data_IF_489703214843
#
_entry.id   IF_489703214843
#
_cell.length_a   1.000
_cell.length_b   1.000
_cell.length_c   1.000
_cell.angle_alpha   90.00
_cell.angle_beta   90.00
_cell.angle_gamma   90.00
#
_symmetry.space_group_name_H-M   'P 1'
#
loop_
_entity.id
_entity.type
_entity.pdbx_description
1 polymer ?
#
# COMPACT_ATOMS: atom_id res chain seq x y z
N UNK A 1 13.91 -15.99 -12.28
CA UNK A 1 13.65 -15.66 -11.10
C UNK A 1 12.11 -15.70 -10.99
N UNK A 2 11.60 -16.17 -9.57
CA UNK A 2 10.17 -15.87 -9.45
C UNK A 2 9.96 -14.70 -9.05
N UNK A 3 8.90 -14.09 -9.63
CA UNK A 3 8.67 -12.74 -9.30
C UNK A 3 8.25 -12.73 -7.76
N UNK A 4 8.96 -11.43 -7.41
CA UNK A 4 8.40 -11.38 -5.49
C UNK A 4 8.36 -10.34 -5.38
N UNK A 5 7.59 -10.25 -4.25
CA UNK A 5 6.94 -9.04 -3.50
C UNK A 5 7.77 -8.66 -2.42
N UNK A 6 7.99 -7.02 -2.03
CA UNK A 6 8.67 -6.79 -0.89
C UNK A 6 8.33 -5.77 -0.40
N UNK A 7 7.93 -5.49 0.91
CA UNK A 7 7.49 -4.57 1.95
C UNK A 7 8.32 -3.97 2.16
N UNK A 8 8.71 -2.57 1.30
CA UNK A 8 9.59 -1.28 1.82
C UNK A 8 9.49 -0.65 2.92
N UNK A 9 8.05 -0.66 3.45
CA UNK A 9 7.69 0.38 5.10
C UNK A 9 6.30 -0.97 5.16
N UNK A 10 5.90 -1.06 6.35
CA UNK A 10 4.44 -1.70 6.68
C UNK A 10 3.99 -1.12 7.93
N UNK A 11 3.90 0.22 8.22
CA UNK A 11 3.85 0.83 9.09
C UNK A 11 2.41 2.10 8.64
N UNK A 12 1.80 2.79 9.46
CA UNK A 12 0.85 3.69 8.59
C UNK A 12 2.04 5.40 9.10
N UNK A 13 0.89 6.08 8.79
CA UNK A 13 1.42 7.54 8.50
C UNK A 13 2.31 8.04 9.58
N UNK A 14 2.33 7.63 10.76
CA UNK A 14 3.14 7.81 11.89
C UNK A 14 4.45 6.99 11.77
N UNK A 15 4.49 6.27 11.24
CA UNK A 15 5.84 5.62 11.48
C UNK A 15 5.45 4.63 13.06
N UNK A 16 6.58 3.61 12.82
CA UNK A 16 6.71 3.33 14.45
C UNK A 16 8.16 2.57 14.70
N UNK A 17 8.87 3.92 15.84
CA UNK A 17 8.08 4.85 16.15
C UNK A 17 8.14 6.23 16.05
N UNK A 18 7.07 6.79 15.83
CA UNK A 18 6.95 7.91 15.62
C UNK A 18 7.97 9.13 16.22
N UNK A 19 8.56 9.83 15.74
CA UNK A 19 9.08 10.73 15.97
C UNK A 19 9.27 11.54 17.37
N UNK A 20 7.76 12.37 17.22
CA UNK A 20 7.22 12.95 18.56
C UNK A 20 6.48 12.21 19.78
N UNK A 21 6.33 10.72 19.96
CA UNK A 21 5.89 10.00 20.81
C UNK A 21 6.56 8.96 21.61
N UNK A 22 6.13 8.94 22.71
CA UNK A 22 6.78 8.12 23.61
C UNK A 22 5.82 7.24 24.22
N UNK A 23 4.73 6.88 23.16
CA UNK A 23 4.00 6.00 24.07
C UNK A 23 4.66 4.54 24.03
N UNK A 24 3.60 3.96 24.95
CA UNK A 24 4.50 2.63 25.14
C UNK A 24 4.77 1.49 23.61
N UNK A 25 4.27 1.67 22.50
CA UNK A 25 4.64 1.04 21.39
C UNK A 25 5.54 1.69 21.19
N UNK A 26 6.14 2.69 21.24
CA UNK A 26 6.94 3.75 20.32
C UNK A 26 8.27 3.53 21.12
N UNK A 27 8.06 3.61 22.63
CA UNK A 27 9.39 2.86 23.42
C UNK A 27 9.82 1.82 22.95
N UNK A 28 8.82 0.94 23.51
CA UNK A 28 9.02 -0.59 22.67
C UNK A 28 9.86 -0.74 21.39
N UNK A 29 9.36 -0.06 20.18
CA UNK A 29 10.15 -0.31 19.53
C UNK A 29 11.45 0.19 19.20
N UNK A 30 11.76 1.41 20.40
CA UNK A 30 13.01 1.76 20.46
C UNK A 30 13.94 1.34 20.65
N UNK A 31 13.71 0.53 22.00
CA UNK A 31 14.07 -0.60 22.54
C UNK A 31 14.47 -1.98 21.85
N UNK A 32 13.53 -2.46 20.91
CA UNK A 32 14.07 -3.67 20.62
C UNK A 32 14.53 -3.98 19.21
N UNK A 33 13.91 -2.39 18.47
CA UNK A 33 14.15 -2.49 16.89
C UNK A 33 13.24 -3.94 16.19
N UNK A 34 13.36 -4.13 15.09
CA UNK A 34 13.53 -5.14 14.39
C UNK A 34 12.24 -4.77 13.70
N UNK A 35 11.33 -6.06 13.62
CA UNK A 35 10.16 -6.35 13.81
C UNK A 35 8.87 -5.04 13.72
N UNK A 36 9.36 -4.40 15.00
CA UNK A 36 8.38 -3.31 15.38
C UNK A 36 8.85 -2.12 15.02
N UNK A 37 9.92 -1.92 14.38
CA UNK A 37 10.03 -0.93 13.60
C UNK A 37 9.61 -1.28 12.28
N UNK A 38 8.43 0.08 11.87
CA UNK A 38 8.19 0.39 10.75
C UNK A 38 8.25 1.85 10.11
N UNK A 39 8.51 1.24 9.17
CA UNK A 39 8.31 2.87 7.74
C UNK A 39 6.82 2.69 7.16
N UNK A 40 6.81 3.94 6.63
CA UNK A 40 5.27 4.21 6.13
C UNK A 40 4.94 3.47 4.83
N UNK A 41 3.79 2.79 4.79
CA UNK A 41 3.58 1.72 4.02
C UNK A 41 4.24 2.15 2.29
N UNK A 42 5.18 1.21 1.95
CA UNK A 42 5.03 0.69 0.41
C UNK A 42 5.92 -0.07 -0.23
N UNK A 43 5.08 -0.69 -1.00
CA UNK A 43 5.66 -2.37 -1.67
C UNK A 43 6.09 -2.55 -2.94
N UNK A 44 7.07 -3.05 -2.95
CA UNK A 44 7.47 -2.76 -4.48
C UNK A 44 7.08 -4.56 -5.01
N UNK A 45 6.28 -4.49 -6.21
CA UNK A 45 5.51 -5.46 -6.75
C UNK A 45 6.75 -6.10 -7.98
N UNK A 46 7.06 -7.19 -8.23
CA UNK A 46 8.14 -7.55 -9.29
C UNK A 46 9.48 -6.76 -9.17
N UNK A 47 9.76 -6.51 -10.03
CA UNK A 47 10.99 -5.52 -10.41
C UNK A 47 10.66 -3.84 -10.64
N UNK A 48 9.62 -3.90 -11.59
CA UNK A 48 9.12 -2.25 -11.73
C UNK A 48 7.84 -2.19 -11.62
N UNK A 49 6.96 -2.29 -10.40
CA UNK A 49 5.92 -1.58 -9.70
C UNK A 49 5.98 -1.26 -8.48
N UNK A 50 5.78 -0.31 -7.83
CA UNK A 50 6.25 -0.16 -6.56
C UNK A 50 4.00 0.36 -6.70
N UNK A 51 3.67 -0.01 -5.08
CA UNK A 51 2.75 0.75 -4.70
C UNK A 51 3.46 1.55 -3.64
N UNK A 52 2.63 2.70 -3.68
CA UNK A 52 2.55 3.94 -2.39
C UNK A 52 4.25 4.34 -2.91
N UNK A 53 4.55 5.68 -2.80
CA UNK A 53 5.70 6.41 -2.62
C UNK A 53 5.66 7.31 -2.04
N UNK A 54 5.79 7.25 -0.16
CA UNK A 54 5.67 8.29 0.76
C UNK A 54 7.37 8.48 1.37
N UNK A 55 7.31 9.52 2.16
CA UNK A 55 8.70 10.06 2.48
C UNK A 55 9.93 9.40 3.19
N UNK A 56 9.49 8.16 3.12
CA UNK A 56 10.33 6.93 3.87
C UNK A 56 11.50 6.70 2.68
N UNK A 57 10.86 6.91 1.27
CA UNK A 57 11.23 6.47 -0.31
C UNK A 57 13.12 6.17 -0.11
N UNK A 58 13.46 7.32 0.44
CA UNK A 58 15.07 7.30 0.49
C UNK A 58 15.78 6.39 0.71
N UNK A 59 14.90 6.29 2.60
CA UNK A 59 15.52 5.14 3.47
C UNK A 59 15.07 4.02 3.15
N UNK A 60 14.10 3.79 2.65
CA UNK A 60 13.50 2.42 1.79
C UNK A 60 14.67 1.81 0.83
N UNK A 61 14.69 2.99 -0.19
CA UNK A 61 15.91 2.57 -0.91
C UNK A 61 17.02 2.05 -0.58
N UNK A 62 17.53 2.81 0.04
CA UNK A 62 18.90 2.19 1.30
C UNK A 62 18.93 1.06 1.06
N UNK A 63 17.89 0.21 2.06
CA UNK A 63 17.22 -0.41 2.62
C UNK A 63 17.35 -1.91 2.12
N UNK A 64 16.46 -1.71 0.95
CA UNK A 64 15.87 -2.82 0.42
C UNK A 64 16.06 -2.81 -1.25
N UNK A 65 16.53 -1.69 -2.10
CA UNK A 65 17.08 -2.17 -3.26
C UNK A 65 17.00 -0.63 -4.22
N UNK A 66 17.29 -0.09 -5.34
CA UNK A 66 17.79 0.78 -5.72
C UNK A 66 15.98 0.65 -6.53
N UNK A 67 15.67 2.37 -7.02
CA UNK A 67 14.29 2.60 -7.74
C UNK A 67 14.90 2.77 -8.95
N UNK A 68 15.89 2.56 -9.37
CA UNK A 68 16.05 2.82 -10.99
C UNK A 68 15.64 2.18 -12.11
N UNK A 69 15.01 0.97 -11.21
CA UNK A 69 14.12 -0.02 -12.56
C UNK A 69 12.66 0.26 -12.32
N UNK A 70 12.07 1.08 -11.39
CA UNK A 70 10.61 1.24 -11.33
C UNK A 70 10.36 2.20 -12.17
N UNK A 71 9.48 1.64 -13.41
CA UNK A 71 8.72 1.77 -14.19
C UNK A 71 7.06 2.17 -13.87
N UNK A 72 5.96 1.97 -13.14
CA UNK A 72 5.22 1.79 -12.38
C UNK A 72 4.63 1.88 -11.08
N UNK A 73 4.40 3.27 -11.02
CA UNK A 73 4.10 3.80 -9.48
C UNK A 73 2.40 3.31 -9.39
N UNK A 74 1.68 2.86 -8.70
CA UNK A 74 0.23 3.11 -8.38
C UNK A 74 0.16 3.79 -6.59
N UNK A 75 -0.13 4.95 -6.87
CA UNK A 75 -0.70 5.69 -6.01
C UNK A 75 -2.25 5.29 -5.16
N UNK A 76 -2.08 4.77 -3.93
CA UNK A 76 -3.30 4.26 -3.25
C UNK A 76 -4.12 5.53 -3.18
N UNK A 77 -3.56 6.67 -2.59
CA UNK A 77 -4.64 8.02 -2.28
C UNK A 77 -3.24 9.51 -2.25
N UNK A 78 -3.46 10.18 -1.80
CA UNK A 78 -2.39 11.66 -2.35
C UNK A 78 -2.23 12.16 -0.56
N UNK A 79 -2.99 11.04 0.70
CA UNK A 79 -1.85 11.78 1.42
C UNK A 79 -0.52 11.19 1.58
N UNK A 80 0.12 12.03 2.58
CA UNK A 80 1.77 12.57 2.37
C UNK A 80 2.29 11.30 2.86
N UNK A 81 1.99 9.98 3.72
CA UNK A 81 2.77 8.94 3.81
C UNK A 81 2.86 8.03 2.70
N UNK A 82 1.28 8.22 1.63
CA UNK A 82 1.26 7.45 0.55
C UNK A 82 1.77 7.90 -0.79
N UNK A 83 2.06 9.35 -1.32
CA UNK A 83 2.64 10.20 -1.93
C UNK A 83 2.97 11.50 -1.43
N UNK A 84 4.30 10.90 -1.55
CA UNK A 84 5.29 12.55 -1.17
C UNK A 84 5.58 13.33 -2.25
N UNK A 85 5.18 13.53 -3.03
CA UNK A 85 4.92 15.04 -4.24
C UNK A 85 6.49 15.09 -4.21
N UNK A 86 7.25 15.77 -2.79
CA UNK A 86 8.76 16.31 -3.06
C UNK A 86 9.79 15.02 -3.44
N UNK A 87 9.69 13.86 -3.08
CA UNK A 87 10.23 13.04 -3.45
C UNK A 87 10.29 12.53 -5.20
N UNK A 88 9.15 13.36 -6.10
CA UNK A 88 9.83 13.70 -7.44
C UNK A 88 10.79 14.45 -7.86
N UNK A 89 10.99 15.23 -7.25
CA UNK A 89 12.38 16.11 -7.07
C UNK A 89 13.93 15.25 -7.32
N UNK A 90 14.30 14.22 -6.37
CA UNK A 90 15.03 13.30 -5.88
C UNK A 90 15.59 13.03 -7.73
N UNK A 91 14.10 12.33 -8.44
CA UNK A 91 14.56 11.97 -10.27
C UNK A 91 14.83 12.36 -10.91
N UNK A 92 14.46 13.88 -10.83
CA UNK A 92 15.61 15.04 -11.42
C UNK A 92 16.66 15.19 -11.27
N UNK A 93 17.14 15.32 -10.04
CA UNK A 93 18.19 14.95 -9.50
C UNK A 93 19.22 13.72 -9.54
N UNK A 94 19.01 12.53 -11.05
CA UNK A 94 19.60 11.76 -11.27
C UNK A 94 20.92 12.15 -12.04
N UNK A 95 21.40 11.90 -12.15
CA UNK A 95 23.14 12.34 -13.01
C UNK A 95 23.05 11.24 -14.51
N UNK A 96 22.47 10.14 -14.00
CA UNK A 96 22.23 9.11 -15.01
C UNK A 96 20.34 9.15 -15.53
N UNK A 97 19.61 9.67 -16.42
CA UNK A 97 18.81 9.90 -16.33
C UNK A 97 18.28 8.83 -17.56
N UNK A 98 17.10 8.44 -16.93
CA UNK A 98 15.88 7.16 -17.47
C UNK A 98 16.22 7.84 -19.01
N UNK A 99 15.81 6.78 -20.32
CA UNK A 99 15.27 7.38 -21.24
C UNK A 99 13.85 7.09 -21.29
N UNK A 100 12.92 6.14 -20.37
CA UNK A 100 11.79 6.69 -20.32
C UNK A 100 11.07 7.08 -18.78
N UNK A 101 9.99 7.78 -18.76
CA UNK A 101 9.49 8.36 -17.67
C UNK A 101 8.80 7.05 -16.29
N UNK A 102 8.83 7.37 -15.42
CA UNK A 102 8.55 6.50 -14.26
C UNK A 102 6.67 6.88 -14.42
N UNK A 103 5.46 6.17 -14.08
CA UNK A 103 4.62 6.45 -14.89
C UNK A 103 3.83 6.24 -13.21
N UNK A 104 3.12 7.24 -12.56
CA UNK A 104 2.27 7.88 -11.78
C UNK A 104 1.20 7.20 -12.19
N UNK A 105 0.27 6.42 -11.04
CA UNK A 105 -1.53 6.23 -11.20
C UNK A 105 -2.32 6.45 -10.24
N UNK A 106 -3.15 7.78 -10.43
CA UNK A 106 -4.14 8.10 -9.64
C UNK A 106 -5.50 7.70 -9.82
N UNK A 107 -6.38 7.79 -8.33
CA UNK A 107 -7.72 7.38 -8.61
C UNK A 107 -7.96 8.63 -9.66
N UNK A 108 -9.35 8.88 -9.85
CA UNK A 108 -9.87 10.08 -10.56
C UNK A 108 -9.82 11.36 -9.73
N UNK A 109 -10.34 11.14 -8.77
CA UNK A 109 -10.35 12.09 -7.81
C UNK A 109 -9.17 12.81 -6.97
N UNK A 110 -7.97 12.03 -6.56
CA UNK A 110 -6.73 11.85 -6.37
C UNK A 110 -5.55 12.49 -7.54
N UNK A 111 -5.91 11.98 -9.14
CA UNK A 111 -5.34 12.94 -9.73
C UNK A 111 -5.47 14.47 -10.10
N UNK A 112 -6.68 14.86 -9.43
CA UNK A 112 -6.83 16.80 -9.57
C UNK A 112 -5.70 16.82 -8.40
N UNK A 113 -5.17 15.86 -7.77
CA UNK A 113 -4.23 16.83 -6.86
C UNK A 113 -2.79 16.99 -7.48
N UNK A 114 -2.63 16.17 -8.65
CA UNK A 114 -1.26 16.53 -9.72
C UNK A 114 -1.79 18.06 -10.48
N UNK A 115 -3.30 17.81 -10.75
CA UNK A 115 -3.62 19.21 -11.53
C UNK A 115 -3.14 20.26 -11.15
N UNK A 116 -3.48 20.25 -9.59
CA UNK A 116 -3.18 21.57 -8.82
C UNK A 116 -1.89 21.86 -8.68
N UNK A 117 -1.39 20.44 -8.57
CA UNK A 117 0.59 20.74 -8.01
C UNK A 117 1.07 21.09 -9.25
N UNK A 118 0.67 20.63 -10.73
CA UNK A 118 1.47 21.44 -12.23
C UNK A 118 1.29 22.88 -12.59
N UNK A 119 0.76 23.82 -11.46
CA UNK A 119 0.12 25.29 -11.64
C UNK A 119 0.92 25.59 -10.07
N UNK A 120 1.33 25.06 -9.05
CA UNK A 120 1.60 25.57 -8.05
C UNK A 120 2.95 26.00 -7.93
N UNK A 121 3.36 27.08 -7.44
CA UNK A 121 4.88 27.03 -7.20
C UNK A 121 5.71 26.30 -5.67
N UNK A 122 5.06 26.24 -4.65
CA UNK A 122 5.20 25.09 -3.74
C UNK A 122 6.29 23.90 -4.69
N UNK A 123 4.98 23.36 -5.80
CA UNK A 123 5.80 21.97 -6.70
C UNK A 123 6.96 22.53 -7.76
N UNK A 124 8.13 22.27 -6.64
CA UNK A 124 9.60 22.75 -7.45
C UNK A 124 9.84 23.94 -7.97
N UNK A 125 9.54 25.28 -7.49
CA UNK A 125 9.23 26.62 -7.42
C UNK A 125 8.34 26.56 -9.42
N UNK A 126 7.42 26.04 -9.49
CA UNK A 126 6.64 25.88 -10.90
C UNK A 126 7.16 25.41 -12.01
N UNK A 127 7.87 24.37 -11.57
CA UNK A 127 9.02 23.19 -13.06
C UNK A 127 8.12 22.17 -13.14
N UNK A 128 7.74 21.70 -12.18
CA UNK A 128 6.93 20.52 -12.29
C UNK A 128 6.24 20.19 -13.76
N UNK A 129 5.57 20.55 -14.06
CA UNK A 129 5.15 21.21 -15.81
C UNK A 129 6.48 20.76 -16.67
N UNK A 130 7.86 21.26 -16.17
CA UNK A 130 8.74 21.22 -17.19
C UNK A 130 9.43 20.11 -17.22
N UNK A 131 9.41 19.28 -15.76
CA UNK A 131 10.00 18.13 -14.99
C UNK A 131 9.39 17.05 -16.01
N UNK A 132 7.37 16.95 -16.44
CA UNK A 132 6.95 16.01 -16.68
C UNK A 132 7.00 16.62 -18.58
N UNK A 133 7.56 17.77 -19.19
CA UNK A 133 7.83 17.56 -20.96
C UNK A 133 9.15 17.15 -20.90
N UNK A 134 10.12 16.68 -20.16
CA UNK A 134 11.04 16.30 -20.30
C UNK A 134 11.31 14.59 -20.08
N UNK A 135 10.16 14.33 -19.60
CA UNK A 135 9.72 12.79 -19.63
C UNK A 135 10.28 11.89 -18.36
N UNK A 136 10.36 12.99 -17.72
CA UNK A 136 10.95 12.20 -15.81
C UNK A 136 9.72 11.34 -15.30
N UNK A 137 8.86 12.16 -15.67
CA UNK A 137 7.61 11.27 -14.91
C UNK A 137 6.16 11.36 -15.78
N UNK A 138 4.84 10.45 -16.18
CA UNK A 138 4.54 10.60 -16.77
C UNK A 138 2.82 10.38 -15.83
N UNK A 139 1.99 11.61 -15.72
CA UNK A 139 0.87 11.17 -14.61
C UNK A 139 -0.24 10.27 -15.13
N UNK A 140 -0.94 9.46 -15.05
CA UNK A 140 -2.03 8.44 -15.22
C UNK A 140 -3.68 8.87 -14.69
N UNK A 141 -4.35 8.94 -15.15
CA UNK A 141 -5.77 8.95 -14.33
C UNK A 141 -6.76 7.62 -14.02
N UNK A 142 -6.71 6.58 -13.07
CA UNK A 142 -7.20 5.68 -13.14
C UNK A 142 -9.35 5.57 -12.94
N UNK A 143 -10.35 4.72 -13.11
CA UNK A 143 -11.29 4.64 -12.89
C UNK A 143 -11.43 3.47 -12.18
N UNK A 144 -11.96 3.77 -10.69
CA UNK A 144 -12.47 2.71 -9.90
C UNK A 144 -13.40 1.86 -10.68
N UNK A 145 -12.79 -0.04 -10.32
CA UNK A 145 -13.35 -0.83 -11.31
C UNK A 145 -13.58 -1.20 -12.59
N UNK A 146 -12.34 -0.05 -13.38
CA UNK A 146 -11.81 -0.72 -14.81
C UNK A 146 -10.42 -0.96 -14.85
N UNK A 147 -10.35 -2.07 -15.81
CA UNK A 147 -9.29 -2.91 -15.71
C UNK A 147 -8.14 -2.06 -16.41
N UNK A 148 -6.99 -2.19 -16.16
CA UNK A 148 -5.67 -1.69 -16.93
C UNK A 148 -4.74 -2.77 -17.45
N UNK A 149 -3.41 -2.18 -18.17
CA UNK A 149 -2.64 -3.27 -18.38
C UNK A 149 -1.36 -1.84 -17.95
N UNK A 150 -0.96 -2.33 -17.11
CA UNK A 150 0.12 -2.05 -16.21
C UNK A 150 1.34 -2.74 -16.28
N UNK A 151 2.39 -2.32 -16.64
CA UNK A 151 3.24 -3.44 -16.73
C UNK A 151 2.90 -4.80 -17.29
N UNK A 152 3.45 -6.02 -16.72
CA UNK A 152 2.84 -7.51 -16.88
C UNK A 152 1.52 -7.74 -15.97
N UNK A 153 0.70 -6.88 -15.53
CA UNK A 153 -0.50 -6.78 -14.68
C UNK A 153 -1.57 -6.59 -15.19
N UNK A 154 -2.62 -7.28 -15.00
CA UNK A 154 -4.03 -6.66 -15.12
C UNK A 154 -4.02 -6.12 -13.48
N UNK A 155 -4.58 -4.55 -13.88
CA UNK A 155 -4.71 -3.57 -12.59
C UNK A 155 -6.31 -3.01 -12.80
N UNK A 156 -6.91 -3.41 -11.79
CA UNK A 156 -8.19 -2.80 -11.15
C UNK A 156 -7.97 -1.81 -10.02
N UNK A 157 -8.30 -0.56 -10.13
CA UNK A 157 -8.39 -0.12 -9.21
C UNK A 157 -10.04 -0.28 -8.42
N UNK A 158 -10.02 -0.61 -6.80
CA UNK A 158 -11.57 -0.92 -6.62
C UNK A 158 -10.87 0.26 -5.23
N UNK A 159 -12.63 0.62 -5.05
CA UNK A 159 -13.03 1.85 -4.12
C UNK A 159 -12.86 1.63 -2.57
N UNK A 160 -11.55 2.14 -1.54
CA UNK A 160 -11.44 1.85 -0.32
C UNK A 160 -12.42 3.15 0.44
N UNK A 161 -12.31 3.06 1.91
CA UNK A 161 -13.82 3.96 2.41
C UNK A 161 -12.67 5.52 3.15
N UNK A 162 -11.17 5.12 2.98
CA UNK A 162 -10.66 6.36 3.78
C UNK A 162 -10.34 7.33 2.45
N UNK A 163 -10.31 9.14 3.27
CA UNK A 163 -10.13 10.01 2.30
C UNK A 163 -8.52 10.26 1.66
N UNK A 164 -8.53 10.46 0.76
CA UNK A 164 -7.11 11.70 0.33
C UNK A 164 -7.30 12.74 0.28
N UNK A 165 -6.43 13.50 0.02
CA UNK A 165 -5.94 14.95 0.47
C UNK A 165 -7.37 16.16 -0.73
N UNK A 166 -8.04 15.32 -1.79
CA UNK A 166 -9.00 15.74 -2.20
C UNK A 166 -10.65 15.09 -1.89
N UNK A 167 -11.21 16.72 -1.19
CA UNK A 167 -12.28 16.41 -0.87
C UNK A 167 -13.49 15.24 -1.21
N UNK A 168 -13.49 14.57 -2.97
CA UNK A 168 -14.25 13.48 -2.69
C UNK A 168 -13.80 12.29 -3.24
N UNK A 169 -11.65 12.70 -2.79
CA UNK A 169 -10.87 11.08 -3.14
C UNK A 169 -11.39 10.39 -1.91
N UNK A 170 -10.83 8.89 -2.35
CA UNK A 170 -11.11 7.74 -1.86
C UNK A 170 -10.04 6.86 -2.08
N UNK A 171 -9.40 6.07 -1.10
CA UNK A 171 -8.31 5.53 -1.28
C UNK A 171 -9.00 4.10 -2.40
N UNK A 172 -7.82 3.84 -3.45
CA UNK A 172 -7.64 3.20 -4.43
C UNK A 172 -6.92 1.95 -4.12
N UNK A 173 -7.67 0.48 -3.94
CA UNK A 173 -7.01 -0.71 -3.38
C UNK A 173 -7.09 -1.19 -4.70
N UNK A 174 -6.18 -1.98 -4.72
CA UNK A 174 -5.72 -2.21 -6.15
C UNK A 174 -5.76 -3.98 -6.29
N UNK A 175 -6.61 -4.24 -6.99
CA UNK A 175 -6.84 -6.01 -7.09
C UNK A 175 -6.11 -6.10 -8.43
N UNK A 176 -4.63 -6.69 -8.23
CA UNK A 176 -3.76 -7.30 -9.77
C UNK A 176 -3.98 -8.62 -9.97
N UNK A 177 -3.84 -9.04 -11.78
CA UNK A 177 -3.80 -10.09 -11.42
C UNK A 177 -2.25 -10.20 -12.76
N UNK A 178 -1.73 -11.42 -12.71
CA UNK A 178 -0.36 -11.61 -12.66
C UNK A 178 -0.63 -12.28 -14.45
N UNK A 179 0.30 -12.48 -15.39
CA UNK A 179 0.05 -13.73 -16.75
C UNK A 179 -0.25 -15.14 -16.62
N UNK A 180 0.64 -15.11 -15.06
CA UNK A 180 0.08 -16.94 -14.35
C UNK A 180 -1.52 -16.99 -14.27
N UNK A 181 -1.92 -15.69 -13.70
CA UNK A 181 -3.45 -15.80 -13.32
C UNK A 181 -3.50 -15.85 -12.07
N UNK A 182 -2.42 -15.49 -11.12
CA UNK A 182 -2.63 -15.64 -9.92
C UNK A 182 -2.99 -14.04 -9.51
N UNK A 183 -4.09 -13.88 -8.71
CA UNK A 183 -4.46 -12.20 -8.68
C UNK A 183 -4.09 -12.12 -6.70
N UNK A 184 -4.22 -10.71 -6.63
CA UNK A 184 -3.67 -10.19 -5.44
C UNK A 184 -4.25 -9.08 -5.26
N UNK A 185 -4.79 -8.77 -4.07
CA UNK A 185 -5.75 -7.39 -3.67
C UNK A 185 -4.32 -6.92 -2.55
N UNK A 186 -4.10 -5.58 -2.92
CA UNK A 186 -3.27 -4.60 -2.39
C UNK A 186 -4.54 -4.12 -1.61
N UNK A 187 -4.80 -3.49 -0.13
CA UNK A 187 -5.63 -3.10 0.77
C UNK A 187 -5.67 -2.33 1.36
N UNK A 188 -5.35 -0.92 1.52
CA UNK A 188 -4.03 0.09 2.47
C UNK A 188 -5.57 1.03 2.41
N UNK A 189 -5.75 1.57 4.06
CA UNK A 189 -6.62 2.14 4.36
C UNK A 189 -8.17 2.41 3.66
N UNK A 190 -8.86 0.98 4.09
CA UNK A 190 -9.40 0.43 3.30
C UNK A 190 -11.12 0.63 4.75
N UNK A 191 -10.73 0.80 5.58
CA UNK A 191 -12.49 0.71 6.86
C UNK A 191 -12.85 -0.99 6.52
N UNK A 192 -13.73 -0.83 6.71
CA UNK A 192 -14.64 -2.14 5.95
C UNK A 192 -15.38 -1.53 4.86
N UNK A 193 -15.11 -2.27 3.97
CA UNK A 193 -15.55 -1.79 2.38
C UNK A 193 -17.52 -1.70 2.01
N UNK A 194 -17.39 -0.64 1.34
CA UNK A 194 -18.71 -0.45 1.05
C UNK A 194 -19.29 -1.54 -0.04
N UNK A 195 -20.52 -1.58 -0.41
CA UNK A 195 -21.19 -2.81 -0.89
C UNK A 195 -21.10 -2.68 -2.24
N UNK A 196 -20.59 -1.70 -2.71
CA UNK A 196 -20.28 -1.31 -4.26
C UNK A 196 -19.05 -2.34 -4.44
N UNK A 197 -17.82 -1.92 -3.42
CA UNK A 197 -16.31 -3.00 -3.62
C UNK A 197 -16.93 -4.14 -3.09
N UNK A 198 -17.90 -4.48 -2.06
CA UNK A 198 -17.78 -5.65 -1.75
C UNK A 198 -18.97 -6.71 -2.85
N UNK A 199 -19.82 -6.67 -3.55
CA UNK A 199 -20.16 -6.77 -4.84
C UNK A 199 -18.76 -6.84 -6.16
N UNK A 200 -17.95 -5.82 -6.08
CA UNK A 200 -17.22 -6.25 -7.10
C UNK A 200 -16.14 -7.78 -7.06
N UNK A 201 -15.89 -7.67 -5.55
CA UNK A 201 -14.65 -8.49 -4.84
C UNK A 201 -15.89 -10.28 -4.76
N UNK A 202 -16.89 -9.95 -5.27
CA UNK A 202 -17.28 -11.73 -5.26
C UNK A 202 -16.66 -12.43 -6.26
N UNK A 203 -16.61 -13.79 -5.62
CA UNK A 203 -15.94 -14.82 -6.62
C UNK A 203 -14.49 -14.85 -7.21
N UNK A 204 -13.79 -13.46 -6.49
CA UNK A 204 -12.72 -12.65 -6.98
C UNK A 204 -11.73 -14.31 -6.79
N UNK A 205 -11.45 -15.26 -5.56
CA UNK A 205 -10.81 -16.28 -5.62
C UNK A 205 -9.23 -15.99 -5.54
N UNK A 206 -8.84 -14.53 -4.60
CA UNK A 206 -7.53 -14.32 -4.78
C UNK A 206 -6.39 -15.32 -3.90
N UNK A 207 -5.74 -15.38 -4.52
CA UNK A 207 -4.11 -16.07 -4.07
C UNK A 207 -3.42 -15.49 -3.00
N UNK A 208 -3.18 -13.95 -3.10
CA UNK A 208 -2.94 -13.53 -1.94
C UNK A 208 -3.78 -12.14 -1.39
N UNK A 209 -3.78 -11.76 -0.53
CA UNK A 209 -4.52 -10.67 -0.28
C UNK A 209 -3.83 -9.69 1.28
N UNK A 210 -2.76 -8.79 0.73
CA UNK A 210 -2.63 -7.81 1.86
C UNK A 210 -3.76 -6.61 1.91
N UNK A 211 -3.68 -7.02 3.44
CA UNK A 211 -4.68 -5.78 4.32
C UNK A 211 -3.96 -4.87 4.99
N UNK A 212 -4.55 -3.94 5.43
CA UNK A 212 -4.35 -3.08 6.26
C UNK A 212 -4.64 -3.56 7.91
N UNK A 213 -3.80 -3.64 8.78
CA UNK A 213 -4.69 -3.71 10.44
C UNK A 213 -4.19 -2.38 11.16
N UNK A 214 -4.22 -1.10 10.68
CA UNK A 214 -4.04 0.07 11.17
C UNK A 214 -4.26 0.48 12.68
N UNK A 215 -4.75 -0.58 13.57
CA UNK A 215 -4.85 0.08 14.82
C UNK A 215 -4.64 -0.93 15.87
N UNK A 216 -4.42 -2.64 15.56
CA UNK A 216 -3.39 -3.77 15.42
C UNK A 216 -4.62 -4.02 16.46
N UNK A 217 -4.61 -4.19 17.70
CA UNK A 217 -5.25 -4.96 18.76
C UNK A 217 -6.39 -3.88 19.55
N UNK A 218 -6.43 -3.16 19.06
CA UNK A 218 -7.41 -1.79 19.81
C UNK A 218 -8.96 -2.90 19.41
N UNK A 219 -9.58 -1.82 20.10
CA UNK A 219 -11.23 -1.83 19.96
C UNK A 219 -11.53 -0.59 18.82
N UNK A 220 -11.92 -0.59 17.82
CA UNK A 220 -12.63 -0.03 16.97
C UNK A 220 -13.38 1.17 16.98
N UNK A 221 -13.20 2.89 17.26
CA UNK A 221 -14.27 3.82 17.40
C UNK A 221 -14.57 4.52 16.62
N UNK A 222 -15.79 4.96 16.64
CA UNK A 222 -16.40 5.25 15.23
C UNK A 222 -15.96 6.62 13.98
N UNK A 223 -15.30 7.28 14.93
CA UNK A 223 -14.23 8.47 14.22
C UNK A 223 -13.22 7.54 13.36
N UNK A 224 -12.62 6.24 13.58
CA UNK A 224 -11.73 5.68 13.01
C UNK A 224 -12.10 4.55 11.97
N UNK A 225 -13.39 4.47 12.02
CA UNK A 225 -13.80 3.51 11.33
C UNK A 225 -13.65 3.13 9.68
N UNK A 226 -12.57 4.16 9.07
CA UNK A 226 -11.92 4.37 7.55
C UNK A 226 -10.51 3.97 7.79
N UNK A 227 -10.13 3.02 8.61
CA UNK A 227 -9.01 2.04 8.67
C UNK A 227 -9.69 0.33 9.51
N UNK A 228 -9.11 -0.62 9.44
CA UNK A 228 -9.27 -1.80 10.10
C UNK A 228 -8.25 -1.75 11.60
N UNK A 229 -8.88 -2.37 12.64
CA UNK A 229 -8.49 -3.15 13.18
C UNK A 229 -8.30 -4.80 13.70
N UNK A 230 -8.06 -5.56 14.43
CA UNK A 230 -7.62 -6.79 14.68
C UNK A 230 -9.27 -7.59 14.26
N UNK A 231 -10.12 -6.83 15.20
CA UNK A 231 -11.43 -7.71 15.12
C UNK A 231 -12.17 -6.88 13.79
N UNK A 232 -12.13 -5.59 13.07
CA UNK A 232 -13.21 -5.56 11.57
C UNK A 232 -12.35 -6.28 10.74
N UNK A 233 -11.39 -6.33 10.64
CA UNK A 233 -10.20 -7.19 9.68
C UNK A 233 -10.78 -8.74 9.81
N UNK A 234 -11.12 -9.11 10.88
CA UNK A 234 -11.47 -10.75 10.52
C UNK A 234 -12.93 -10.60 10.56
N UNK A 235 -13.49 -9.26 10.47
CA UNK A 235 -15.18 -9.59 10.03
C UNK A 235 -15.21 -9.51 8.22
N UNK A 236 -13.94 -8.44 7.88
CA UNK A 236 -13.84 -8.51 6.20
C UNK A 236 -13.29 -10.00 6.03
N UNK A 237 -12.67 -10.44 6.79
CA UNK A 237 -12.58 -12.03 6.26
C UNK A 237 -13.52 -12.95 6.34
N UNK A 238 -14.75 -12.81 7.25
CA UNK A 238 -15.37 -13.57 7.30
C UNK A 238 -16.46 -13.07 5.74
N UNK A 239 -16.60 -12.13 5.52
CA UNK A 239 -17.61 -11.38 4.53
C UNK A 239 -16.81 -11.74 3.14
N UNK A 240 -15.08 -11.82 3.09
CA UNK A 240 -14.64 -12.38 2.03
C UNK A 240 -14.47 -13.90 1.74
N UNK A 241 -14.74 -14.73 2.90
CA UNK A 241 -14.59 -16.34 2.84
C UNK A 241 -16.23 -16.28 2.07
N UNK A 242 -17.31 -15.63 2.89
CA UNK A 242 -18.45 -15.65 2.43
C UNK A 242 -18.81 -15.74 0.91
N UNK A 243 -18.26 -14.81 0.37
CA UNK A 243 -18.64 -13.84 -1.08
C UNK A 243 -17.43 -14.70 -1.84
N UNK A 244 -16.39 -15.66 -1.62
CA UNK A 244 -15.79 -16.49 -2.30
C UNK A 244 -14.88 -15.50 -2.90
N UNK A 245 -14.65 -14.80 -2.14
CA UNK A 245 -13.48 -13.45 -2.57
C UNK A 245 -11.98 -14.51 -2.20
N UNK A 246 -11.64 -14.61 -1.31
CA UNK A 246 -10.60 -15.59 -0.77
C UNK A 246 -11.16 -16.85 -0.44
N UNK A 247 -10.08 -17.93 -0.55
CA UNK A 247 -10.29 -19.52 -0.43
C UNK A 247 -9.10 -19.82 1.04
N UNK A 248 -9.17 -20.66 1.45
CA UNK A 248 -8.45 -21.11 2.19
C UNK A 248 -7.40 -21.24 2.28
N UNK A 249 -6.55 -21.26 0.70
CA UNK A 249 -5.34 -21.66 0.66
C UNK A 249 -4.63 -19.93 0.64
N UNK A 250 -5.71 -18.93 0.28
CA UNK A 250 -5.08 -17.57 0.23
C UNK A 250 -4.05 -16.93 1.59
N UNK A 251 -3.24 -16.55 0.92
CA UNK A 251 -2.18 -16.08 1.47
C UNK A 251 -2.11 -14.70 2.05
N UNK A 252 -2.25 -14.52 3.08
CA UNK A 252 -2.74 -13.09 3.91
C UNK A 252 -1.70 -12.25 4.75
N UNK A 253 -1.28 -10.86 4.61
CA UNK A 253 -0.53 -10.52 5.15
C UNK A 253 -0.66 -8.87 5.70
N UNK A 254 -0.60 -8.59 6.72
CA UNK A 254 -0.80 -7.48 7.53
C UNK A 254 -0.37 -6.97 7.29
N UNK A 255 -0.18 -5.25 6.83
CA UNK A 255 0.53 -3.92 6.95
C UNK A 255 -0.08 -2.86 7.30
N UNK A 256 0.46 -1.84 6.92
CA UNK A 256 0.12 -0.33 7.66
C UNK A 256 -0.49 -0.28 9.12
N UNK A 257 0.46 -0.39 9.81
CA UNK A 257 0.37 -0.97 11.63
C UNK A 257 1.07 0.30 12.27
N UNK A 258 -0.17 1.17 12.94
CA UNK A 258 0.49 2.12 13.92
C UNK A 258 0.92 2.03 14.90
N UNK A 259 0.84 3.55 16.08
CA UNK A 259 1.76 2.87 17.14
C UNK A 259 0.72 3.53 18.32
N UNK A 260 -1.06 2.88 18.35
CA UNK A 260 -1.90 3.39 18.98
C UNK A 260 -2.40 2.11 19.68
N UNK A 261 -1.86 1.03 19.38
CA UNK A 261 -1.88 -0.38 20.00
C UNK A 261 -1.08 -0.59 21.10
N UNK A 262 -1.16 -1.89 21.51
CA UNK A 262 -0.67 -2.49 22.69
C UNK A 262 0.27 -3.87 22.82
N UNK A 263 0.42 -4.45 21.19
CA UNK A 263 0.70 -5.81 20.48
C UNK A 263 1.89 -5.39 19.62
N UNK A 264 2.80 -5.59 20.52
CA UNK A 264 4.38 -5.98 19.75
C UNK A 264 4.20 -6.37 18.55
N UNK A 265 4.95 -6.68 17.55
CA UNK A 265 4.68 -7.66 16.16
C UNK A 265 4.32 -9.34 16.69
N UNK A 266 5.29 -9.76 17.66
CA UNK A 266 4.85 -11.30 18.12
C UNK A 266 3.49 -11.42 18.86
N UNK A 267 2.92 -10.41 19.34
CA UNK A 267 1.64 -10.57 20.63
C UNK A 267 0.79 -10.63 19.05
N UNK A 268 0.50 -8.97 18.18
CA UNK A 268 -0.47 -9.39 17.09
C UNK A 268 0.11 -10.31 16.50
N UNK A 269 0.70 -11.08 16.05
CA UNK A 269 0.84 -12.49 15.18
C UNK A 269 0.09 -13.37 15.93
N UNK A 270 0.22 -13.73 17.21
CA UNK A 270 -0.68 -14.66 18.17
C UNK A 270 -2.26 -14.13 18.16
N UNK A 271 -2.55 -12.98 18.37
CA UNK A 271 -3.31 -12.92 18.06
C UNK A 271 -4.38 -13.38 16.78
N UNK A 272 -3.98 -13.06 15.57
CA UNK A 272 -4.24 -13.14 14.06
C UNK A 272 -4.31 -15.32 13.86
N UNK A 273 -2.97 -15.72 14.50
CA UNK A 273 -2.76 -17.35 14.43
C UNK A 273 -3.71 -17.84 15.30
N UNK A 274 -4.40 -17.17 16.74
CA UNK A 274 -5.13 -17.79 17.28
C UNK A 274 -6.71 -17.11 16.76
N UNK A 275 -7.00 -16.50 16.67
CA UNK A 275 -8.43 -16.43 16.20
C UNK A 275 -8.55 -17.03 14.82
N UNK A 276 -8.15 -17.35 14.15
CA UNK A 276 -8.04 -17.73 12.66
C UNK A 276 -6.78 -18.90 11.90
N UNK A 277 -7.05 -20.24 13.16
CA UNK A 277 -6.10 -21.04 12.58
C UNK A 277 -5.63 -21.58 11.34
N UNK A 278 -6.95 -21.64 10.41
CA UNK A 278 -7.24 -22.06 9.26
C UNK A 278 -6.70 -21.45 8.42
N UNK A 279 -6.25 -19.87 8.51
CA UNK A 279 -5.75 -19.28 7.53
C UNK A 279 -4.50 -18.83 7.63
N UNK A 280 -3.55 -18.77 6.77
CA UNK A 280 -1.99 -18.25 6.82
C UNK A 280 -2.13 -16.96 6.98
N UNK A 281 -2.30 -16.18 7.93
CA UNK A 281 -2.38 -14.83 8.37
C UNK A 281 -1.18 -14.23 8.73
N UNK A 282 -0.16 -13.47 8.32
CA UNK A 282 1.29 -13.22 8.56
C UNK A 282 0.99 -11.64 8.46
N UNK A 283 1.33 -11.36 9.88
CA UNK A 283 1.86 -10.02 10.02
C UNK A 283 2.92 -9.55 9.51
N UNK A 284 3.07 -8.67 8.73
CA UNK A 284 4.09 -8.15 8.10
C UNK A 284 5.25 -7.04 8.97
N UNK A 285 6.26 -6.91 8.20
CA UNK A 285 7.65 -6.20 8.49
C UNK A 285 8.01 -5.54 7.29
N UNK A 286 8.63 -4.41 7.84
CA UNK A 286 9.51 -4.09 6.79
C UNK A 286 10.62 -5.27 6.54
N UNK A 287 10.94 -5.05 4.96
CA UNK A 287 11.97 -6.21 4.78
C UNK A 287 11.04 -7.66 4.15
N UNK A 288 10.22 -8.13 4.34
CA UNK A 288 9.66 -8.49 4.49
C UNK A 288 9.43 -9.56 2.75
N UNK A 289 9.79 -10.36 2.09
CA UNK A 289 9.71 -10.69 0.90
C UNK A 289 8.41 -11.47 0.68
N UNK A 290 7.53 -11.94 -0.36
CA UNK A 290 6.73 -12.99 -0.48
C UNK A 290 6.57 -13.00 -1.70
N UNK A 291 6.16 -14.72 -2.63
CA UNK A 291 6.29 -14.91 -3.62
C UNK A 291 4.86 -14.55 -3.97
N UNK A 292 5.09 -14.02 -5.69
CA UNK A 292 3.50 -13.11 -6.25
C UNK A 292 3.10 -13.67 -7.28
N UNK A 293 3.57 -15.05 -7.36
CA UNK A 293 3.36 -16.02 -8.75
C UNK A 293 3.15 -17.49 -7.74
N UNK A 294 2.10 -18.61 -8.39
CA UNK A 294 1.76 -19.70 -7.93
C UNK A 294 2.39 -20.51 -8.10
N UNK A 295 3.41 -21.02 -6.81
CA UNK A 295 4.35 -22.39 -7.47
C UNK A 295 4.26 -23.13 -8.12
N UNK A 296 4.90 -23.15 -9.27
CA UNK A 296 5.31 -24.07 -10.14
C UNK A 296 3.18 -24.34 -11.42
N UNK A 297 3.73 -23.72 -12.36
CA UNK A 297 3.86 -24.69 -13.92
C UNK A 297 4.70 -24.72 -14.52
#
# INVERSE_FOLDING_TARGET
MADTGIFYGTGAAEGVPSPFCDCPMCNYAREHGGKDVRKRSCFRLGRNIMIDMGPDIFTQALQYGSMCDIEHVLITHTHDDHFDFTALGLMSMATHLRTTPVHFYFSEEGYRFIELLRDSEIAFGGTLRGMEKKGIYAFHKLKYFETYSIGEYEVTPIRGNHGGNMAKERSANYVLKAKDGTKMLYGMDTGLYEEETLDFMKNQNLDIWISECTFGNLKLQEEWNTHLCADTFLELLDTFEKNKTIRQDTKIYLSHINQCHTAPHEKLQGIMTDAKPEYQIVVAYDGLEIPISRDGK
#
